data_IF_021887217240
#
_entry.id   IF_021887217240
#
_cell.length_a   1.000
_cell.length_b   1.000
_cell.length_c   1.000
_cell.angle_alpha   90.00
_cell.angle_beta   90.00
_cell.angle_gamma   90.00
#
_symmetry.space_group_name_H-M   'P 1'
#
loop_
_entity.id
_entity.type
_entity.pdbx_description
1 polymer ?
#
# COMPACT_ATOMS: atom_id res chain seq x y z
N UNK A 1 22.42 33.87 -12.92
CA UNK A 1 22.99 33.17 -13.08
C UNK A 1 22.19 30.85 -13.73
N UNK A 2 22.66 30.23 -14.25
CA UNK A 2 21.99 28.88 -14.86
C UNK A 2 21.77 28.15 -13.77
N UNK A 3 22.51 28.30 -12.49
CA UNK A 3 22.37 27.60 -11.29
C UNK A 3 20.93 27.49 -10.45
N UNK A 4 20.83 29.03 -10.85
CA UNK A 4 19.56 29.51 -9.75
C UNK A 4 18.09 29.22 -10.56
N UNK A 5 18.28 28.92 -11.97
CA UNK A 5 17.19 28.73 -12.97
C UNK A 5 16.82 26.73 -12.67
N UNK A 6 17.59 26.05 -12.33
CA UNK A 6 17.36 24.64 -11.92
C UNK A 6 16.11 24.48 -11.34
N UNK A 7 15.64 25.25 -10.04
CA UNK A 7 14.83 24.06 -9.18
C UNK A 7 13.36 25.13 -9.59
N UNK A 8 13.59 26.35 -10.85
CA UNK A 8 12.39 26.44 -11.47
C UNK A 8 12.28 25.75 -12.81
N UNK A 9 13.09 25.19 -13.62
CA UNK A 9 13.11 24.45 -14.49
C UNK A 9 12.57 23.50 -14.11
N UNK A 10 13.43 22.37 -12.85
CA UNK A 10 12.54 21.18 -12.75
C UNK A 10 11.12 21.37 -12.38
N UNK A 11 11.08 22.25 -11.10
CA UNK A 11 8.85 22.23 -11.62
C UNK A 11 8.41 22.72 -12.46
N UNK A 12 8.88 23.12 -13.35
CA UNK A 12 8.42 23.31 -14.77
C UNK A 12 8.33 21.90 -15.83
N UNK A 13 9.67 21.75 -15.89
CA UNK A 13 9.43 19.94 -16.41
C UNK A 13 8.85 18.93 -15.23
N UNK A 14 8.39 18.84 -14.23
CA UNK A 14 7.73 17.77 -13.45
C UNK A 14 6.42 18.51 -13.55
N UNK A 15 5.93 19.47 -13.12
CA UNK A 15 4.77 19.88 -12.74
C UNK A 15 3.84 20.42 -14.16
N UNK A 16 4.42 21.12 -14.87
CA UNK A 16 3.55 22.30 -15.82
C UNK A 16 2.94 20.61 -17.24
N UNK A 17 2.15 21.37 -17.95
CA UNK A 17 1.12 22.47 -17.50
C UNK A 17 0.11 23.24 -16.46
N UNK A 18 0.41 23.93 -15.70
CA UNK A 18 -0.15 24.18 -14.38
C UNK A 18 -1.89 24.46 -15.10
N UNK A 19 -2.93 24.17 -13.70
CA UNK A 19 -4.23 24.28 -14.55
C UNK A 19 -4.46 26.01 -14.89
N UNK A 20 -3.90 26.36 -14.45
CA UNK A 20 -4.20 28.16 -14.75
C UNK A 20 -3.83 28.92 -15.89
N UNK A 21 -2.59 27.64 -16.02
CA UNK A 21 -1.96 28.15 -17.86
C UNK A 21 -2.49 27.50 -18.83
N UNK A 22 -4.06 26.93 -18.34
CA UNK A 22 -4.34 26.37 -20.17
C UNK A 22 -4.75 27.08 -20.86
N UNK A 23 -4.54 27.74 -21.85
CA UNK A 23 -5.40 29.01 -22.52
C UNK A 23 -5.96 28.15 -23.88
N UNK A 24 -5.48 26.81 -24.19
CA UNK A 24 -6.34 26.40 -25.24
C UNK A 24 -6.94 25.27 -25.04
N UNK A 25 -7.85 24.57 -25.57
CA UNK A 25 -8.44 23.54 -25.48
C UNK A 25 -7.52 22.61 -25.87
N UNK A 26 -6.80 22.29 -26.93
CA UNK A 26 -5.67 21.75 -27.21
C UNK A 26 -4.77 21.07 -25.83
N UNK A 27 -4.82 22.50 -25.01
CA UNK A 27 -3.61 22.37 -23.87
C UNK A 27 -5.07 21.19 -22.55
N UNK A 28 -6.43 21.49 -22.84
CA UNK A 28 -7.46 20.73 -21.86
C UNK A 28 -7.20 18.98 -22.18
N UNK A 29 -6.94 18.72 -23.24
CA UNK A 29 -6.66 17.44 -23.16
C UNK A 29 -5.85 16.57 -22.89
N UNK A 30 -4.64 17.31 -22.10
CA UNK A 30 -3.48 16.73 -21.66
C UNK A 30 -3.84 16.40 -20.23
N UNK A 31 -5.33 17.39 -19.36
CA UNK A 31 -5.36 17.17 -18.53
C UNK A 31 -5.71 16.08 -17.14
N UNK A 32 -5.76 14.74 -18.47
CA UNK A 32 -6.26 13.91 -17.61
C UNK A 32 -4.75 12.73 -17.09
N UNK A 33 -3.89 13.13 -18.13
CA UNK A 33 -2.37 12.62 -18.28
C UNK A 33 -1.92 13.30 -17.05
N UNK A 34 -2.20 14.29 -17.08
CA UNK A 34 -1.46 15.19 -15.64
C UNK A 34 -2.09 14.76 -14.23
N UNK A 35 -3.43 14.44 -14.32
CA UNK A 35 -3.88 13.99 -12.83
C UNK A 35 -3.15 12.83 -12.63
N UNK A 36 -3.24 12.03 -13.46
CA UNK A 36 -2.41 10.92 -13.64
C UNK A 36 -1.46 10.89 -12.58
N UNK A 37 -0.38 11.40 -13.63
CA UNK A 37 0.54 11.97 -13.33
C UNK A 37 1.41 12.48 -11.65
N UNK A 38 -0.10 13.69 -11.26
CA UNK A 38 -0.07 14.33 -10.15
C UNK A 38 0.07 12.73 -8.75
N UNK A 39 -0.78 11.90 -9.29
CA UNK A 39 -1.47 11.18 -8.66
C UNK A 39 -0.66 10.01 -8.48
N UNK A 40 0.30 10.04 -9.25
CA UNK A 40 1.67 8.91 -8.93
C UNK A 40 2.75 9.61 -7.97
N UNK A 41 2.88 11.12 -7.71
CA UNK A 41 3.83 11.46 -7.24
C UNK A 41 3.87 10.66 -5.86
N UNK A 42 3.12 10.50 -5.02
CA UNK A 42 3.34 9.55 -3.88
C UNK A 42 4.08 8.83 -3.93
N UNK A 43 3.51 8.06 -4.92
CA UNK A 43 4.10 6.57 -5.14
C UNK A 43 5.28 6.53 -6.04
N UNK A 44 5.56 7.29 -6.47
CA UNK A 44 7.03 8.03 -6.88
C UNK A 44 7.84 8.12 -5.69
N UNK A 45 7.50 9.08 -4.81
CA UNK A 45 8.69 9.20 -3.82
C UNK A 45 8.84 8.29 -2.96
N UNK A 46 7.62 7.36 -2.57
CA UNK A 46 8.03 5.85 -1.52
C UNK A 46 8.45 5.17 -2.78
N UNK A 47 8.36 4.81 -3.66
CA UNK A 47 9.41 3.92 -4.42
C UNK A 47 11.15 4.66 -4.77
N UNK A 48 11.02 5.93 -5.02
CA UNK A 48 12.42 6.48 -5.37
C UNK A 48 12.94 6.17 -3.82
N UNK A 49 12.16 6.89 -2.97
CA UNK A 49 12.94 6.25 -1.29
C UNK A 49 13.89 4.68 -0.59
N UNK A 50 12.63 4.33 -1.55
CA UNK A 50 13.13 2.65 -0.71
C UNK A 50 14.03 2.35 -1.55
N UNK A 51 14.30 2.62 -2.75
CA UNK A 51 15.46 2.42 -3.70
C UNK A 51 16.22 2.74 -3.63
N UNK A 52 17.00 3.74 -2.74
CA UNK A 52 17.71 4.59 -2.81
C UNK A 52 18.25 3.92 -1.09
N UNK A 53 17.29 3.34 -0.29
CA UNK A 53 17.87 3.19 1.15
C UNK A 53 17.98 1.93 1.36
N UNK A 54 17.67 0.96 -0.02
CA UNK A 54 17.22 -0.73 0.32
C UNK A 54 18.41 -1.27 -1.09
N UNK A 55 18.59 -0.37 -2.22
CA UNK A 55 18.29 -1.44 -3.76
C UNK A 55 19.39 -0.15 -4.01
N UNK A 56 20.04 0.47 -3.61
CA UNK A 56 21.23 1.58 -4.48
C UNK A 56 21.49 1.10 -5.42
N UNK A 57 22.80 0.03 -4.93
CA UNK A 57 23.55 -0.81 -5.78
C UNK A 57 23.30 -1.04 -7.28
N UNK A 58 22.03 -1.59 -6.99
CA UNK A 58 21.02 -2.27 -8.53
C UNK A 58 20.32 -1.25 -8.65
N UNK A 59 19.84 -0.01 -8.42
CA UNK A 59 19.48 0.69 -9.08
C UNK A 59 20.47 2.13 -9.86
N UNK A 60 21.55 1.86 -8.95
CA UNK A 60 22.33 3.33 -9.43
C UNK A 60 22.55 3.59 -10.48
N UNK A 61 22.24 2.74 -12.00
CA UNK A 61 22.53 3.26 -13.07
C UNK A 61 21.55 3.59 -13.91
N UNK A 62 20.19 3.38 -13.28
CA UNK A 62 18.92 4.07 -13.59
C UNK A 62 18.91 5.48 -12.94
N UNK A 63 19.25 6.04 -11.89
CA UNK A 63 19.06 6.45 -10.77
C UNK A 63 20.33 7.82 -11.68
N UNK A 64 21.52 7.48 -12.17
CA UNK A 64 22.25 8.48 -12.42
C UNK A 64 21.61 9.13 -13.66
N UNK A 65 21.29 7.92 -14.70
CA UNK A 65 21.13 8.37 -15.88
C UNK A 65 19.75 9.38 -15.63
N UNK A 66 18.66 8.61 -15.10
CA UNK A 66 17.24 9.74 -14.97
C UNK A 66 17.88 11.30 -13.70
N UNK A 67 18.48 11.30 -13.20
CA UNK A 67 18.87 12.30 -12.62
C UNK A 67 19.57 13.62 -13.57
N UNK A 68 20.60 13.08 -14.29
CA UNK A 68 21.73 13.53 -14.98
C UNK A 68 20.61 13.99 -16.69
N UNK A 69 19.73 12.97 -17.16
CA UNK A 69 18.69 13.26 -18.01
C UNK A 69 17.72 14.90 -17.44
N UNK A 70 17.40 14.67 -16.15
CA UNK A 70 16.18 15.73 -15.80
C UNK A 70 17.13 16.86 -15.67
N UNK A 71 18.39 16.76 -15.08
CA UNK A 71 18.81 18.06 -14.75
C UNK A 71 19.55 18.56 -16.48
N UNK A 72 19.53 17.94 -17.11
CA UNK A 72 19.91 18.55 -18.53
C UNK A 72 18.56 18.94 -19.17
N UNK A 73 17.63 18.40 -19.03
CA UNK A 73 16.16 18.99 -19.31
C UNK A 73 15.98 20.14 -18.89
N UNK A 74 16.30 20.25 -17.51
CA UNK A 74 15.94 21.37 -16.35
C UNK A 74 16.87 22.57 -17.07
N UNK A 75 18.23 22.28 -17.47
CA UNK A 75 19.01 23.56 -17.59
C UNK A 75 18.19 24.23 -19.22
N UNK A 76 18.15 23.22 -20.07
CA UNK A 76 17.86 23.47 -22.03
C UNK A 76 16.38 24.13 -22.00
N UNK A 77 15.61 24.22 -21.20
CA UNK A 77 14.05 23.95 -21.25
C UNK A 77 13.71 25.59 -21.55
N UNK A 78 13.39 25.76 -22.78
CA UNK A 78 13.31 27.10 -23.89
C UNK A 78 11.99 27.80 -23.08
N UNK A 79 10.85 26.60 -23.14
CA UNK A 79 9.26 26.81 -23.36
C UNK A 79 8.58 25.66 -22.93
N UNK A 80 7.21 25.88 -22.56
CA UNK A 80 6.54 24.83 -22.03
C UNK A 80 5.70 23.81 -22.97
N UNK A 81 6.43 23.48 -24.02
CA UNK A 81 5.88 22.41 -24.54
C UNK A 81 7.29 21.92 -24.97
N UNK A 82 8.58 22.29 -25.23
CA UNK A 82 10.07 21.43 -25.04
C UNK A 82 9.87 21.06 -23.79
N UNK A 83 9.01 21.49 -22.84
CA UNK A 83 9.11 21.19 -21.24
C UNK A 83 8.15 19.78 -21.35
N UNK A 84 7.07 19.60 -22.18
CA UNK A 84 6.67 18.38 -22.50
C UNK A 84 6.80 17.15 -22.64
N UNK A 85 7.39 17.46 -24.65
CA UNK A 85 8.22 16.54 -24.87
C UNK A 85 9.34 15.60 -24.28
N UNK A 86 10.06 16.94 -23.64
CA UNK A 86 11.06 16.19 -22.90
C UNK A 86 10.76 15.34 -21.41
N UNK A 87 9.99 15.39 -20.79
CA UNK A 87 8.99 14.83 -19.79
C UNK A 87 8.42 13.43 -19.97
N UNK A 88 8.00 13.61 -21.41
CA UNK A 88 7.62 12.12 -21.79
C UNK A 88 8.68 10.59 -21.97
N UNK A 89 9.83 11.50 -22.37
CA UNK A 89 11.00 10.21 -22.45
C UNK A 89 11.96 10.13 -20.75
N UNK A 90 11.48 11.05 -20.00
CA UNK A 90 11.88 11.19 -18.51
C UNK A 90 10.66 10.22 -17.64
N UNK A 91 9.63 10.11 -18.49
CA UNK A 91 8.11 9.58 -18.04
C UNK A 91 8.59 7.89 -17.52
N UNK A 92 9.30 7.33 -18.76
CA UNK A 92 9.67 5.89 -18.69
C UNK A 92 10.33 5.71 -17.16
N UNK A 93 11.19 6.10 -16.70
CA UNK A 93 12.42 5.86 -15.72
C UNK A 93 11.67 6.48 -14.65
N UNK A 94 10.63 7.29 -14.40
CA UNK A 94 10.19 7.55 -13.46
C UNK A 94 8.88 6.86 -13.54
N UNK A 95 8.46 6.24 -14.02
CA UNK A 95 7.26 5.49 -13.74
C UNK A 95 8.02 3.79 -13.12
N UNK A 96 9.22 3.33 -13.29
CA UNK A 96 10.27 2.27 -12.49
C UNK A 96 10.22 2.60 -10.83
N UNK A 97 9.84 3.83 -10.68
CA UNK A 97 10.07 3.87 -9.22
C UNK A 97 8.78 4.03 -8.85
N UNK A 98 7.26 4.33 -9.64
CA UNK A 98 5.85 4.43 -9.54
C UNK A 98 5.65 2.97 -9.21
N UNK A 99 6.35 2.26 -10.09
CA UNK A 99 5.64 0.78 -9.91
C UNK A 99 6.42 0.28 -8.62
N UNK A 100 7.52 0.37 -8.37
CA UNK A 100 8.16 0.03 -7.14
C UNK A 100 7.48 0.21 -5.58
N UNK A 101 6.99 1.84 -6.10
CA UNK A 101 5.56 2.58 -4.72
C UNK A 101 4.83 1.86 -4.91
N UNK A 102 3.91 1.11 -6.26
CA UNK A 102 2.81 0.98 -5.72
C UNK A 102 2.45 -0.22 -5.30
N UNK A 103 3.49 -1.55 -5.64
CA UNK A 103 4.18 -2.84 -5.25
C UNK A 103 4.19 -2.83 -3.68
N UNK A 104 4.79 -1.89 -3.18
CA UNK A 104 5.04 -1.79 -1.80
C UNK A 104 3.98 -1.49 -0.88
N UNK A 105 3.23 -0.64 -1.06
CA UNK A 105 2.03 -0.09 -0.94
C UNK A 105 0.92 -1.21 -0.75
N UNK A 106 0.90 -2.16 -2.12
CA UNK A 106 0.30 -2.96 -2.12
C UNK A 106 0.31 -4.45 -0.99
N UNK A 107 1.88 -4.68 -0.82
CA UNK A 107 2.67 -5.53 -0.22
C UNK A 107 1.80 -5.68 1.00
N UNK A 108 2.17 -4.13 1.72
CA UNK A 108 1.43 -3.57 3.01
C UNK A 108 0.39 -3.48 3.23
N UNK A 109 -0.97 -3.96 2.03
CA UNK A 109 -2.55 -4.00 1.96
C UNK A 109 -2.70 -5.60 2.56
N UNK A 110 -2.19 -6.14 1.48
CA UNK A 110 -2.04 -7.91 1.64
C UNK A 110 -2.04 -8.27 3.01
N UNK A 111 -0.71 -7.57 3.37
CA UNK A 111 -0.37 -8.02 5.17
C UNK A 111 -0.98 -8.06 5.80
N UNK A 112 -1.74 -6.71 5.98
CA UNK A 112 -2.84 -5.83 6.80
C UNK A 112 -3.72 -7.05 6.92
N UNK A 113 -4.59 -7.24 5.53
CA UNK A 113 -5.48 -8.31 5.13
C UNK A 113 -5.46 -9.53 5.71
N UNK A 114 -4.08 -10.21 5.69
CA UNK A 114 -3.78 -11.45 6.25
C UNK A 114 -3.97 -11.29 7.84
N UNK A 115 -3.02 -10.36 8.40
CA UNK A 115 -3.42 -10.26 10.14
C UNK A 115 -4.76 -10.33 10.31
N UNK A 116 -5.74 -9.70 9.75
CA UNK A 116 -7.13 -9.24 10.26
C UNK A 116 -7.88 -10.81 9.79
N UNK A 117 -7.40 -11.34 8.71
CA UNK A 117 -8.12 -12.79 8.15
C UNK A 117 -7.23 -14.39 9.97
N UNK A 118 -6.59 -13.65 9.75
CA UNK A 118 -5.55 -14.37 10.76
C UNK A 118 -6.59 -14.38 12.22
N UNK A 119 -6.33 -13.12 12.94
CA UNK A 119 -7.10 -12.97 13.96
C UNK A 119 -8.54 -13.20 13.96
N UNK A 120 -9.59 -12.86 12.75
CA UNK A 120 -10.59 -13.80 12.65
C UNK A 120 -11.00 -15.03 13.11
N UNK A 121 -9.87 -15.75 12.10
CA UNK A 121 -9.84 -17.34 12.15
C UNK A 121 -9.71 -17.93 13.84
N UNK A 122 -8.44 -17.34 14.49
CA UNK A 122 -8.28 -16.89 15.82
C UNK A 122 -9.45 -16.61 17.14
N UNK A 123 -9.83 -16.18 16.64
CA UNK A 123 -11.61 -15.76 17.26
C UNK A 123 -12.57 -16.87 16.91
N UNK A 124 -12.57 -16.86 16.07
CA UNK A 124 -13.54 -18.26 15.68
C UNK A 124 -13.14 -19.73 16.12
N UNK A 125 -11.93 -19.84 16.42
CA UNK A 125 -11.83 -20.82 16.82
C UNK A 125 -11.74 -20.83 18.40
N UNK A 126 -11.66 -19.75 19.10
CA UNK A 126 -11.42 -19.63 20.50
C UNK A 126 -13.05 -19.61 21.20
N UNK A 127 -13.51 -18.72 19.90
CA UNK A 127 -15.58 -19.26 19.95
C UNK A 127 -15.73 -20.68 19.96
N UNK A 128 -15.62 -21.35 18.93
CA UNK A 128 -15.74 -23.19 19.01
C UNK A 128 -15.27 -23.77 20.42
N UNK A 129 -14.33 -23.27 20.62
CA UNK A 129 -13.29 -24.59 21.91
C UNK A 129 -14.08 -24.16 23.06
N UNK A 130 -14.42 -22.54 23.53
CA UNK A 130 -14.77 -22.29 24.57
C UNK A 130 -16.51 -22.96 24.62
N UNK A 131 -16.88 -23.11 23.36
CA UNK A 131 -18.54 -23.48 23.56
C UNK A 131 -18.10 -24.82 23.59
N UNK A 132 -17.59 -26.03 22.90
CA UNK A 132 -17.52 -27.27 23.40
C UNK A 132 -16.96 -27.18 24.80
N UNK A 133 -16.18 -27.04 25.16
CA UNK A 133 -15.86 -26.60 27.15
C UNK A 133 -17.26 -26.72 27.59
N UNK A 134 -18.14 -25.80 27.17
CA UNK A 134 -19.37 -25.66 27.94
C UNK A 134 -20.36 -26.37 27.73
N UNK A 135 -20.55 -27.35 26.97
CA UNK A 135 -21.08 -28.65 26.69
C UNK A 135 -21.03 -29.58 27.56
N UNK A 136 -19.28 -29.70 27.47
CA UNK A 136 -18.84 -31.01 28.36
C UNK A 136 -18.77 -30.45 29.56
N UNK A 137 -18.84 -29.36 30.18
CA UNK A 137 -19.41 -29.03 31.83
C UNK A 137 -20.47 -29.64 31.91
N UNK A 138 -21.54 -28.97 31.03
CA UNK A 138 -23.11 -29.35 30.87
C UNK A 138 -22.85 -30.89 31.01
N UNK A 139 -22.59 -32.07 30.28
CA UNK A 139 -22.92 -32.90 30.15
C UNK A 139 -22.02 -33.90 31.47
N UNK A 140 -21.47 -33.46 31.80
CA UNK A 140 -20.57 -33.79 33.26
C UNK A 140 -21.66 -33.66 34.30
N UNK A 141 -21.79 -32.46 34.62
CA UNK A 141 -23.04 -32.33 35.56
C UNK A 141 -23.70 -33.16 35.34
N UNK A 142 -25.12 -33.10 34.35
CA UNK A 142 -25.59 -34.43 34.04
C UNK A 142 -25.76 -35.50 34.20
N UNK A 143 -24.78 -35.81 34.38
CA UNK A 143 -23.99 -37.77 34.40
C UNK A 143 -23.92 -37.75 36.17
N UNK A 144 -23.06 -36.52 36.57
CA UNK A 144 -22.88 -36.67 38.20
C UNK A 144 -24.84 -36.60 38.46
N UNK A 145 -25.10 -36.08 38.41
CA UNK A 145 -26.72 -35.98 38.61
C UNK A 145 -27.02 -37.10 38.51
N UNK A 146 -27.30 -37.95 37.67
CA UNK A 146 -27.56 -38.81 37.49
C UNK A 146 -27.22 -39.84 38.18
N UNK A 147 -25.59 -40.11 38.43
CA UNK A 147 -25.20 -40.91 39.29
C UNK A 147 -25.44 -40.68 41.07
N UNK A 148 -25.80 -39.63 41.28
CA UNK A 148 -26.32 -39.42 42.69
C UNK A 148 -27.67 -39.32 43.27
N UNK A 149 -28.74 -39.06 41.92
CA UNK A 149 -30.14 -39.70 42.13
C UNK A 149 -30.18 -41.12 41.70
N UNK A 150 -29.48 -42.00 41.32
CA UNK A 150 -29.22 -43.41 41.06
C UNK A 150 -28.69 -44.01 42.47
N UNK A 151 -27.87 -43.49 42.91
CA UNK A 151 -27.03 -43.65 44.38
C UNK A 151 -28.19 -43.20 45.56
N UNK A 152 -28.75 -42.45 45.17
CA UNK A 152 -29.96 -42.14 46.39
C UNK A 152 -31.44 -43.32 46.23
N UNK A 153 -31.72 -43.35 45.33
CA UNK A 153 -32.73 -44.31 44.90
C UNK A 153 -31.99 -46.23 45.70
N UNK A 154 -31.17 -46.41 45.25
CA UNK A 154 -30.62 -47.53 45.64
C UNK A 154 -30.25 -48.10 47.31
N UNK A 155 -29.75 -46.77 47.84
CA UNK A 155 -29.73 -46.47 49.23
C UNK A 155 -31.39 -46.49 49.78
N UNK A 156 -32.12 -45.89 49.15
CA UNK A 156 -33.55 -46.27 49.81
C UNK A 156 -34.08 -47.77 49.39
N UNK A 157 -34.11 -48.29 48.59
CA UNK A 157 -34.67 -49.55 48.64
C UNK A 157 -34.23 -50.59 49.53
N UNK A 158 -32.56 -50.21 49.53
CA UNK A 158 -32.19 -51.49 50.61
C UNK A 158 -32.25 -51.22 52.20
N UNK A 159 -32.87 -49.98 52.62
CA UNK A 159 -32.80 -49.45 53.82
C UNK A 159 -34.94 -49.76 54.08
N UNK A 160 -35.41 -50.64 52.76
CA UNK A 160 -36.81 -50.96 52.99
C UNK A 160 -36.81 -52.14 53.26
#
# INVERSE_FOLDING_TARGET
>A
GAISAIPLGMVYLLFAPFPWQLASLRQSITLPEMLVWWASFPLLCLGAWFTLRHRLRQALPIIIFTTMLTLAYSIFQGNVGTAYRQRSQLLVFYFIFVAVGFVLVKERQEDRNRARLEERQAALTSAHTAEAARRYQAWKREREQEFEDLARTLSERMNS
#
